data_IF_897163304022
#
_entry.id   IF_897163304022
#
_cell.length_a   1.000
_cell.length_b   1.000
_cell.length_c   1.000
_cell.angle_alpha   90.00
_cell.angle_beta   90.00
_cell.angle_gamma   90.00
#
_symmetry.space_group_name_H-M   'P 1'
#
loop_
_entity.id
_entity.type
_entity.pdbx_description
1 polymer ?
#
# COMPACT_ATOMS: atom_id res chain seq x y z
N UNK A 1 50.76 -29.16 37.74
CA UNK A 1 49.27 -28.48 37.98
C UNK A 1 49.07 -27.12 37.98
N UNK A 2 48.94 -26.49 37.03
CA UNK A 2 48.83 -25.04 36.86
C UNK A 2 47.64 -25.41 35.16
N UNK A 3 46.45 -25.08 35.63
CA UNK A 3 45.53 -24.84 34.18
C UNK A 3 45.60 -23.47 33.28
N UNK A 4 46.24 -23.17 32.29
CA UNK A 4 45.89 -21.67 31.56
C UNK A 4 44.42 -21.75 31.31
N UNK A 5 43.66 -20.09 32.06
CA UNK A 5 42.36 -20.43 31.72
C UNK A 5 42.02 -19.37 30.40
N UNK A 6 41.95 -19.69 29.49
CA UNK A 6 41.25 -18.52 28.09
C UNK A 6 40.49 -18.01 28.68
N UNK A 7 40.81 -16.47 28.44
CA UNK A 7 39.92 -15.53 28.98
C UNK A 7 39.31 -14.85 27.70
N UNK A 8 38.52 -15.97 27.21
CA UNK A 8 37.59 -15.17 26.10
C UNK A 8 36.55 -13.64 26.15
N UNK A 9 36.96 -12.45 25.71
CA UNK A 9 37.11 -11.62 25.92
C UNK A 9 35.70 -11.95 24.49
N UNK A 10 34.02 -11.54 25.15
CA UNK A 10 32.61 -11.25 24.34
C UNK A 10 32.54 -10.01 24.52
N UNK A 11 32.56 -9.05 23.32
CA UNK A 11 32.37 -7.84 23.51
C UNK A 11 30.96 -7.69 23.50
N UNK A 12 30.58 -6.99 25.08
CA UNK A 12 29.82 -6.35 25.93
C UNK A 12 28.81 -5.16 24.86
N UNK A 13 27.83 -5.94 23.49
CA UNK A 13 27.15 -4.82 23.27
C UNK A 13 25.89 -4.49 23.75
N UNK A 14 26.58 -3.06 24.65
CA UNK A 14 25.51 -2.95 25.34
C UNK A 14 24.05 -2.40 24.64
N UNK A 15 22.93 -3.48 25.07
CA UNK A 15 21.68 -2.61 24.77
C UNK A 15 21.69 -1.35 25.18
N UNK A 16 21.04 -0.27 24.17
CA UNK A 16 20.67 1.25 24.97
C UNK A 16 19.39 0.98 25.77
N UNK A 17 20.43 1.46 26.84
CA UNK A 17 19.33 1.32 28.21
C UNK A 17 18.09 2.42 28.11
N UNK A 18 16.67 1.93 28.21
CA UNK A 18 15.76 2.63 28.04
C UNK A 18 15.46 2.66 29.48
N UNK A 19 16.16 4.39 29.50
CA UNK A 19 15.54 4.80 30.81
C UNK A 19 14.48 5.72 30.39
N UNK A 20 12.85 4.76 30.56
CA UNK A 20 11.51 5.28 30.97
C UNK A 20 11.58 5.11 32.48
N UNK A 21 12.27 6.63 33.31
CA UNK A 21 11.53 6.89 34.15
C UNK A 21 10.25 7.06 34.32
N UNK A 22 9.98 5.85 34.76
CA UNK A 22 7.90 6.32 34.64
C UNK A 22 7.97 7.17 35.54
N UNK A 23 6.77 8.75 35.28
CA UNK A 23 6.19 9.64 35.57
C UNK A 23 4.97 9.20 36.16
N UNK A 24 4.91 9.96 37.83
CA UNK A 24 3.79 9.52 38.11
C UNK A 24 2.42 10.29 37.47
N UNK A 25 1.42 8.74 37.45
CA UNK A 25 0.11 9.08 36.68
C UNK A 25 0.14 9.54 35.43
N UNK A 26 -0.09 8.55 34.48
CA UNK A 26 -0.70 8.16 33.20
C UNK A 26 -1.76 8.41 33.55
N UNK A 27 -2.60 9.43 33.08
CA UNK A 27 -4.09 9.22 33.86
C UNK A 27 -5.21 8.69 32.67
N UNK A 28 -4.29 8.98 31.28
CA UNK A 28 -5.30 8.18 30.00
C UNK A 28 -3.88 7.52 28.95
N UNK A 29 -2.83 7.57 29.28
CA UNK A 29 -2.12 6.97 28.45
C UNK A 29 -1.97 5.26 29.16
N UNK A 30 -2.64 4.56 28.38
CA UNK A 30 -2.62 2.81 28.65
C UNK A 30 -0.99 1.97 28.34
N UNK A 31 -0.37 2.50 27.18
CA UNK A 31 0.60 1.49 26.89
C UNK A 31 1.10 2.51 25.69
N UNK A 32 2.29 2.47 25.82
CA UNK A 32 3.64 3.00 25.24
C UNK A 32 4.35 2.34 24.82
N UNK A 33 4.95 1.86 23.10
CA UNK A 33 6.02 1.00 22.87
C UNK A 33 6.79 1.14 21.75
N UNK A 34 8.04 0.78 21.66
CA UNK A 34 8.99 1.06 20.04
C UNK A 34 8.89 -0.48 19.52
N UNK A 35 8.21 -0.90 18.84
CA UNK A 35 8.66 -2.35 18.38
C UNK A 35 8.47 -2.57 17.03
N UNK A 36 9.77 -2.49 16.33
CA UNK A 36 10.40 -2.90 14.77
C UNK A 36 10.16 -1.50 14.35
N UNK A 37 10.61 -0.61 15.19
CA UNK A 37 11.01 0.88 14.60
C UNK A 37 9.24 2.00 15.03
N UNK A 38 8.34 1.44 14.82
CA UNK A 38 6.60 1.66 14.94
C UNK A 38 6.64 2.17 16.42
N UNK A 39 6.56 3.18 16.39
CA UNK A 39 6.29 3.97 17.71
C UNK A 39 4.90 4.08 18.02
N UNK A 40 4.61 3.19 19.47
CA UNK A 40 2.80 3.19 19.34
C UNK A 40 2.51 3.44 20.46
N UNK A 41 1.59 4.37 20.58
CA UNK A 41 0.55 5.08 21.83
C UNK A 41 -0.81 4.82 22.02
N UNK A 42 -1.04 3.97 22.93
CA UNK A 42 -2.57 4.14 23.01
C UNK A 42 -2.83 4.73 24.51
N UNK A 43 -4.03 5.36 24.09
CA UNK A 43 -5.12 5.74 25.11
C UNK A 43 -5.98 4.52 25.44
N UNK A 44 -7.13 5.24 26.86
CA UNK A 44 -7.90 4.51 27.38
C UNK A 44 -8.74 5.03 27.28
N UNK A 45 -10.58 4.81 27.45
CA UNK A 45 -11.41 5.16 27.07
C UNK A 45 -11.99 6.46 28.03
N UNK A 46 -10.61 7.37 28.83
CA UNK A 46 -10.50 8.55 28.94
C UNK A 46 -10.11 9.18 27.89
N UNK A 47 -10.81 10.82 27.66
CA UNK A 47 -9.98 11.98 27.20
C UNK A 47 -8.50 12.15 27.43
N UNK A 48 -7.50 12.01 26.35
CA UNK A 48 -6.44 11.85 26.40
C UNK A 48 -5.50 13.33 25.41
N UNK A 49 -4.80 14.35 25.66
CA UNK A 49 -3.58 15.03 24.71
C UNK A 49 -2.66 14.56 24.95
N UNK A 50 -2.34 13.99 23.53
CA UNK A 50 -0.73 13.84 23.24
C UNK A 50 -0.15 14.76 22.41
N UNK A 51 0.99 15.13 22.26
CA UNK A 51 2.00 15.77 21.94
C UNK A 51 2.83 15.02 21.06
N UNK A 52 3.42 14.91 20.16
CA UNK A 52 4.85 13.98 19.53
C UNK A 52 5.71 15.19 18.38
N UNK A 53 6.96 15.21 19.29
CA UNK A 53 7.78 16.30 18.66
C UNK A 53 9.23 15.91 18.38
N UNK A 54 9.63 16.63 17.91
CA UNK A 54 11.67 16.38 17.67
C UNK A 54 12.07 17.58 18.70
N UNK A 55 12.92 16.87 19.07
CA UNK A 55 13.51 17.41 20.21
C UNK A 55 15.28 17.20 20.30
N UNK A 56 15.78 17.65 19.76
CA UNK A 56 17.35 17.58 19.52
C UNK A 56 17.20 16.25 18.32
N UNK A 57 17.98 15.36 18.95
CA UNK A 57 18.05 13.67 17.91
C UNK A 57 16.67 12.70 18.80
N UNK A 58 16.02 13.59 19.51
CA UNK A 58 15.13 12.67 19.86
C UNK A 58 13.90 12.97 19.09
N UNK A 59 13.22 11.71 19.61
CA UNK A 59 11.24 11.85 19.16
C UNK A 59 11.20 11.59 20.65
N UNK A 60 9.85 13.23 21.38
CA UNK A 60 9.31 13.26 21.94
C UNK A 60 7.95 12.89 22.34
N UNK A 61 7.39 12.22 22.96
CA UNK A 61 5.59 12.04 23.24
C UNK A 61 5.23 12.92 24.38
N UNK A 62 4.65 13.53 24.65
CA UNK A 62 4.24 14.34 25.80
C UNK A 62 2.67 14.31 25.55
N UNK A 63 2.43 13.66 27.11
CA UNK A 63 0.98 13.85 27.73
C UNK A 63 0.66 15.19 28.63
N UNK A 64 -0.29 15.96 27.37
CA UNK A 64 -0.79 17.31 27.60
C UNK A 64 -0.76 17.55 28.86
N UNK A 65 -0.68 18.55 30.06
CA UNK A 65 -1.11 18.80 31.38
C UNK A 65 -1.19 17.77 32.34
N UNK A 66 -0.21 16.37 31.99
CA UNK A 66 0.12 15.62 32.83
C UNK A 66 1.76 16.00 33.02
N UNK A 67 2.77 15.09 34.23
CA UNK A 67 4.05 14.86 33.65
C UNK A 67 4.49 13.43 32.42
N UNK A 68 3.70 13.17 31.83
CA UNK A 68 3.99 12.34 30.78
C UNK A 68 4.52 12.57 29.84
N UNK A 69 5.92 12.05 30.09
CA UNK A 69 7.45 12.02 28.79
C UNK A 69 7.66 11.21 28.47
N UNK A 70 7.82 11.06 27.41
CA UNK A 70 8.14 9.77 26.76
C UNK A 70 9.55 9.89 25.71
N UNK A 71 10.40 9.51 25.43
CA UNK A 71 11.63 10.09 24.78
C UNK A 71 12.48 8.66 24.34
N UNK A 72 12.66 9.14 22.91
CA UNK A 72 13.17 7.85 22.34
C UNK A 72 14.04 8.09 20.85
N UNK A 73 15.42 7.91 20.80
CA UNK A 73 16.17 8.39 20.07
C UNK A 73 15.47 8.50 18.09
N UNK A 74 15.51 9.30 17.36
CA UNK A 74 15.01 9.43 16.47
C UNK A 74 15.21 8.20 15.43
N UNK A 75 16.61 8.46 15.37
CA UNK A 75 17.19 7.41 13.98
C UNK A 75 16.55 5.46 15.02
N UNK A 76 15.65 5.52 15.94
CA UNK A 76 15.20 4.49 16.38
C UNK A 76 13.40 4.32 16.12
N UNK A 77 13.08 5.66 15.68
CA UNK A 77 11.28 5.59 15.38
C UNK A 77 11.87 5.72 13.54
N UNK A 78 10.45 5.01 13.19
CA UNK A 78 10.44 5.06 11.80
C UNK A 78 8.91 5.64 11.47
N UNK A 79 7.83 5.36 11.99
CA UNK A 79 6.39 5.81 12.17
C UNK A 79 5.88 5.85 13.84
N UNK A 80 4.88 6.87 13.69
CA UNK A 80 4.25 6.97 15.39
C UNK A 80 2.74 6.35 14.78
N UNK A 81 1.90 5.73 15.21
CA UNK A 81 0.58 5.23 15.43
C UNK A 81 -0.13 5.47 17.38
N UNK A 82 -0.71 6.14 16.33
CA UNK A 82 -2.20 6.92 18.04
C UNK A 82 -2.92 6.03 17.84
N UNK A 83 -3.48 5.54 18.74
CA UNK A 83 -5.10 5.11 19.29
C UNK A 83 -5.85 5.84 20.12
N UNK A 84 -6.84 6.85 20.15
CA UNK A 84 -7.29 7.62 21.04
C UNK A 84 -8.15 6.47 21.76
N UNK A 85 -8.75 5.74 21.66
CA UNK A 85 -9.66 5.10 22.55
C UNK A 85 -11.60 5.56 22.30
N UNK A 86 -12.16 5.50 23.27
CA UNK A 86 -13.33 5.88 23.26
C UNK A 86 -14.08 7.27 23.91
N UNK A 87 -13.50 8.43 24.23
CA UNK A 87 -13.58 9.38 24.41
C UNK A 87 -12.76 10.84 23.26
N UNK A 88 -13.27 11.69 23.91
CA UNK A 88 -12.45 12.31 23.25
C UNK A 88 -11.32 13.12 23.42
N UNK A 89 -10.00 12.83 22.17
CA UNK A 89 -9.24 12.53 22.35
C UNK A 89 -8.50 13.74 21.19
N UNK A 90 -7.17 14.27 21.84
CA UNK A 90 -6.50 14.96 20.89
C UNK A 90 -5.07 15.03 20.56
N UNK A 91 -4.23 14.46 19.32
CA UNK A 91 -3.27 13.82 18.67
C UNK A 91 -2.72 14.90 17.68
N UNK A 92 -1.66 16.19 18.39
CA UNK A 92 -0.72 16.72 18.10
C UNK A 92 0.40 16.44 17.19
N UNK A 93 0.96 16.45 16.17
CA UNK A 93 2.22 15.77 15.80
C UNK A 93 2.62 16.74 14.74
N UNK A 94 2.26 18.11 14.80
CA UNK A 94 2.37 19.14 14.02
C UNK A 94 3.81 19.61 14.02
N UNK A 95 4.75 19.32 12.69
CA UNK A 95 5.99 19.33 12.96
C UNK A 95 6.78 18.70 12.64
N UNK A 96 6.23 17.61 12.81
CA UNK A 96 7.18 15.50 13.06
C UNK A 96 7.40 15.64 11.31
N UNK A 97 8.33 15.05 11.00
CA UNK A 97 9.08 14.93 9.98
C UNK A 97 9.02 13.02 9.91
N UNK A 98 7.96 12.25 10.84
CA UNK A 98 8.22 11.09 10.93
C UNK A 98 6.24 11.08 10.34
N UNK A 99 6.13 9.46 9.25
CA UNK A 99 4.70 9.26 9.12
C UNK A 99 3.91 8.76 10.14
N UNK A 100 2.23 8.88 10.88
CA UNK A 100 1.43 8.84 11.52
C UNK A 100 0.35 8.11 11.34
N UNK A 101 0.36 6.97 11.96
CA UNK A 101 -0.98 7.07 11.93
C UNK A 101 -1.81 7.39 13.16
N UNK A 102 -2.92 8.49 13.09
CA UNK A 102 -3.62 8.49 13.93
C UNK A 102 -4.68 8.07 13.68
N UNK A 103 -6.01 7.29 14.85
CA UNK A 103 -6.92 7.31 15.27
C UNK A 103 -7.62 7.73 16.90
N UNK A 104 -9.02 8.43 16.09
CA UNK A 104 -9.65 8.48 17.13
C UNK A 104 -10.01 7.97 17.72
N UNK A 105 -11.57 7.37 16.95
CA UNK A 105 -11.78 5.70 16.98
C UNK A 105 -13.69 6.00 17.74
N UNK A 106 -13.26 6.39 18.78
CA UNK A 106 -14.93 6.98 19.62
C UNK A 106 -14.95 8.23 20.04
N UNK A 107 -15.68 9.57 20.22
CA UNK A 107 -15.70 10.81 20.53
C UNK A 107 -15.31 11.52 19.41
N UNK A 108 -15.23 12.77 20.23
CA UNK A 108 -15.14 14.09 19.52
C UNK A 108 -13.44 14.51 19.08
N UNK A 109 -13.17 13.93 18.51
CA UNK A 109 -11.50 13.72 18.47
C UNK A 109 -10.98 15.27 17.51
N UNK A 110 -9.70 15.16 17.77
CA UNK A 110 -8.94 16.32 17.37
C UNK A 110 -7.41 15.74 16.66
N UNK A 111 -7.24 15.23 15.64
CA UNK A 111 -6.33 14.89 14.86
C UNK A 111 -5.24 15.70 14.20
N UNK A 112 -4.20 15.77 14.52
CA UNK A 112 -3.30 16.67 13.37
C UNK A 112 -1.99 15.73 13.13
N UNK A 113 -1.87 15.78 12.16
CA UNK A 113 -0.47 15.43 11.46
C UNK A 113 0.33 16.26 11.58
N UNK A 114 1.53 15.96 10.54
CA UNK A 114 2.75 16.54 10.84
C UNK A 114 3.21 16.93 9.16
N UNK A 115 4.39 16.60 8.87
CA UNK A 115 5.51 17.22 7.49
C UNK A 115 5.35 16.15 6.82
N UNK A 116 5.33 14.58 7.05
CA UNK A 116 4.95 13.40 6.27
C UNK A 116 4.03 13.15 5.80
N UNK A 117 4.02 11.73 4.96
CA UNK A 117 2.56 11.18 5.06
C UNK A 117 2.09 10.64 6.00
N UNK A 118 0.64 11.08 6.34
CA UNK A 118 -0.18 10.84 7.68
C UNK A 118 -1.16 9.99 6.91
N UNK A 119 -1.95 9.34 8.00
CA UNK A 119 -3.11 8.65 7.88
C UNK A 119 -3.82 8.83 8.69
N UNK A 120 -4.95 9.61 8.78
CA UNK A 120 -5.67 10.30 9.71
C UNK A 120 -7.32 9.55 9.70
N UNK A 121 -7.35 8.54 11.12
CA UNK A 121 -8.85 8.34 11.04
C UNK A 121 -9.72 9.00 11.69
N UNK A 122 -10.51 9.80 11.83
CA UNK A 122 -11.58 10.12 12.94
C UNK A 122 -12.46 8.41 13.56
N UNK A 123 -13.35 8.16 12.89
CA UNK A 123 -13.89 7.09 13.15
C UNK A 123 -15.55 8.16 14.02
N UNK A 124 -15.71 7.10 15.12
CA UNK A 124 -17.28 7.54 15.69
C UNK A 124 -17.19 9.01 16.06
N UNK A 125 -17.80 9.66 15.92
CA UNK A 125 -17.66 11.32 16.55
C UNK A 125 -18.35 12.53 15.90
N UNK A 126 -17.77 13.54 16.36
CA UNK A 126 -18.01 14.74 15.40
C UNK A 126 -16.25 15.13 15.50
N UNK A 127 -15.61 14.85 14.36
CA UNK A 127 -13.96 14.66 14.87
C UNK A 127 -13.33 16.19 13.67
N UNK A 128 -12.38 16.73 14.02
CA UNK A 128 -11.32 17.65 13.10
C UNK A 128 -9.72 16.80 13.13
N UNK A 129 -9.97 16.53 11.50
CA UNK A 129 -8.87 16.03 11.01
C UNK A 129 -7.94 17.10 10.29
N UNK A 130 -6.74 17.33 10.47
CA UNK A 130 -5.34 18.30 9.74
C UNK A 130 -4.47 17.39 9.17
N UNK A 131 -4.61 17.43 8.14
CA UNK A 131 -3.07 16.29 7.35
C UNK A 131 -1.89 17.01 7.70
N UNK A 132 -1.49 17.91 7.33
CA UNK A 132 -0.47 18.86 7.60
C UNK A 132 0.14 19.29 6.01
N UNK A 133 1.51 18.67 5.62
CA UNK A 133 2.28 19.06 4.62
C UNK A 133 2.66 17.17 4.03
N UNK A 134 2.90 16.94 2.60
CA UNK A 134 2.66 15.92 1.92
C UNK A 134 1.41 15.51 1.45
N UNK A 135 1.43 14.43 0.51
CA UNK A 135 0.23 13.33 0.34
C UNK A 135 -0.40 13.16 1.36
N UNK A 136 -1.39 13.66 2.14
CA UNK A 136 -1.90 13.03 3.60
C UNK A 136 -3.22 11.77 3.27
N UNK A 137 -4.28 10.71 4.11
CA UNK A 137 -5.15 10.04 3.78
C UNK A 137 -5.60 10.72 5.15
N UNK A 138 -7.00 11.19 4.98
CA UNK A 138 -8.22 11.32 5.70
C UNK A 138 -9.03 10.81 5.59
N UNK A 139 -9.75 9.89 6.91
CA UNK A 139 -10.86 8.97 7.38
C UNK A 139 -11.62 9.67 7.77
N UNK A 140 -12.88 10.19 7.30
CA UNK A 140 -14.43 10.21 8.19
C UNK A 140 -15.50 9.51 7.91
N UNK A 141 -15.14 8.13 7.62
CA UNK A 141 -16.46 7.35 7.44
C UNK A 141 -16.81 6.94 8.89
N UNK A 142 -18.16 7.34 9.07
CA UNK A 142 -18.35 7.01 10.67
C UNK A 142 -19.83 7.12 10.63
N UNK A 143 -20.59 7.25 9.12
CA UNK A 143 -22.57 7.21 8.74
C UNK A 143 -23.06 8.14 8.42
N UNK A 144 -22.17 9.21 9.74
CA UNK A 144 -22.95 10.49 9.75
C UNK A 144 -21.97 11.68 8.53
N UNK A 145 -22.10 13.19 8.83
CA UNK A 145 -21.59 13.92 8.08
C UNK A 145 -21.33 15.14 9.29
N UNK A 146 -20.67 15.31 9.97
CA UNK A 146 -20.58 16.26 10.49
C UNK A 146 -19.12 15.99 11.19
N UNK A 147 -18.20 15.56 10.38
CA UNK A 147 -16.85 16.14 10.45
C UNK A 147 -15.87 16.86 9.93
N UNK A 148 -15.13 17.52 9.80
CA UNK A 148 -14.18 18.68 9.60
C UNK A 148 -12.81 17.87 9.11
N UNK A 149 -12.54 17.90 7.86
CA UNK A 149 -11.08 17.76 7.65
C UNK A 149 -10.06 18.35 6.11
N UNK A 150 -9.11 18.64 6.82
CA UNK A 150 -8.18 19.54 6.10
C UNK A 150 -6.78 18.80 6.04
N UNK A 151 -6.52 18.31 4.57
CA UNK A 151 -5.56 17.70 3.77
C UNK A 151 -4.06 18.91 4.18
N UNK A 152 -4.30 20.20 3.58
CA UNK A 152 -2.82 20.96 4.11
C UNK A 152 -2.66 21.23 2.75
N UNK A 153 -1.16 21.15 2.34
CA UNK A 153 0.07 21.19 1.01
C UNK A 153 0.26 19.99 0.84
N UNK A 154 0.09 19.39 -0.71
CA UNK A 154 0.14 17.83 -0.75
C UNK A 154 -1.13 17.85 -1.85
N UNK A 155 -1.03 16.64 -2.40
CA UNK A 155 -2.51 15.75 -3.02
C UNK A 155 -2.90 15.07 -2.09
N UNK A 156 -4.09 15.24 -1.29
CA UNK A 156 -4.67 15.00 -0.26
C UNK A 156 -5.95 13.61 -0.69
N UNK A 157 -5.51 12.72 -0.21
CA UNK A 157 -7.14 11.47 -0.30
C UNK A 157 -7.94 11.86 1.13
N UNK A 158 -9.29 12.31 0.54
CA UNK A 158 -10.26 11.90 1.62
C UNK A 158 -11.05 11.08 1.58
N UNK A 159 -11.73 10.01 2.20
CA UNK A 159 -12.50 9.37 2.53
C UNK A 159 -13.84 9.28 3.48
N UNK A 160 -14.87 9.80 2.82
CA UNK A 160 -16.02 10.69 3.78
C UNK A 160 -17.00 10.09 3.09
N UNK A 161 -18.41 9.95 4.16
CA UNK A 161 -19.50 9.89 3.77
C UNK A 161 -20.20 10.49 3.18
N UNK A 162 -21.24 9.75 2.36
CA UNK A 162 -21.78 10.44 1.34
C UNK A 162 -23.49 9.93 1.80
N UNK A 163 -24.07 10.69 2.52
CA UNK A 163 -25.37 9.96 3.22
C UNK A 163 -26.63 11.03 2.27
N UNK A 164 -27.45 10.38 1.79
CA UNK A 164 -28.51 11.50 1.07
C UNK A 164 -27.83 12.71 0.39
N UNK A 165 -26.59 12.26 -0.43
CA UNK A 165 -26.04 13.96 -1.29
C UNK A 165 -25.52 14.67 0.28
N UNK A 166 -25.62 14.16 1.41
CA UNK A 166 -24.70 15.45 2.17
C UNK A 166 -23.18 14.16 2.55
N UNK A 167 -22.70 15.29 2.92
CA UNK A 167 -21.23 14.66 2.85
C UNK A 167 -20.47 15.56 4.12
N UNK A 168 -19.43 15.22 4.89
CA UNK A 168 -18.56 16.31 5.67
C UNK A 168 -17.75 17.37 5.20
N UNK A 169 -17.29 17.92 6.37
CA UNK A 169 -16.79 19.21 5.44
C UNK A 169 -15.31 19.19 5.16
N UNK A 170 -14.82 19.19 4.32
CA UNK A 170 -13.35 19.35 3.68
C UNK A 170 -12.52 20.39 2.90
N UNK A 171 -11.65 20.60 3.18
CA UNK A 171 -10.77 21.45 2.06
C UNK A 171 -10.07 20.54 1.14
N UNK A 172 -10.93 20.31 0.11
CA UNK A 172 -10.47 19.81 -1.03
C UNK A 172 -10.13 20.07 -2.25
N UNK A 173 -9.08 20.64 -2.60
CA UNK A 173 -8.47 21.55 -3.76
C UNK A 173 -8.19 20.27 -4.81
N UNK A 174 -8.07 21.19 -5.99
CA UNK A 174 -7.76 20.86 -7.12
C UNK A 174 -7.61 19.43 -7.59
N UNK A 175 -5.90 19.39 -6.69
CA UNK A 175 -5.01 18.11 -7.14
C UNK A 175 -5.66 16.92 -5.99
N UNK A 176 -6.30 17.47 -4.97
CA UNK A 176 -6.39 16.21 -4.16
C UNK A 176 -7.37 15.61 -4.60
N UNK A 177 -7.99 13.90 -4.22
CA UNK A 177 -8.79 12.99 -4.15
C UNK A 177 -10.66 13.24 -3.38
N UNK A 178 -11.37 12.88 -3.44
CA UNK A 178 -12.21 12.85 -2.72
C UNK A 178 -12.97 11.91 -3.05
N UNK A 179 -12.64 10.66 -2.44
CA UNK A 179 -13.42 9.19 -2.03
C UNK A 179 -14.64 9.81 -0.99
N UNK A 180 -15.85 10.05 -1.76
CA UNK A 180 -17.09 10.36 -1.31
C UNK A 180 -17.83 8.79 -1.00
N UNK A 181 -18.05 8.11 -0.17
CA UNK A 181 -18.97 6.72 0.13
C UNK A 181 -19.87 6.72 0.35
N UNK A 182 -20.61 6.19 -0.62
CA UNK A 182 -21.89 6.33 -0.27
C UNK A 182 -22.47 5.19 0.04
N UNK A 183 -21.87 3.75 0.06
CA UNK A 183 -21.90 2.31 0.45
C UNK A 183 -20.62 2.03 -0.01
N UNK A 184 -20.81 0.52 0.76
CA UNK A 184 -19.72 -0.44 -0.14
C UNK A 184 -20.02 -1.44 -0.85
N UNK A 185 -19.58 -1.82 -1.94
CA UNK A 185 -20.21 -2.38 -2.70
C UNK A 185 -20.38 -4.19 -2.31
N UNK A 186 -19.77 -4.40 -1.16
CA UNK A 186 -19.75 -6.08 -0.58
C UNK A 186 -20.83 -5.71 0.42
N UNK A 187 -21.43 -5.07 0.53
CA UNK A 187 -22.26 -4.61 1.94
C UNK A 187 -21.88 -4.22 3.25
N UNK A 188 -20.59 -4.17 3.00
CA UNK A 188 -20.13 -3.41 4.24
C UNK A 188 -20.25 -2.52 5.15
N UNK A 189 -20.65 -1.96 5.97
CA UNK A 189 -21.39 -1.11 6.72
C UNK A 189 -20.25 -0.09 7.32
N UNK A 190 -20.64 1.33 7.73
CA UNK A 190 -19.63 2.09 7.45
C UNK A 190 -18.78 2.65 9.01
N UNK A 191 -19.17 2.06 9.95
CA UNK A 191 -19.14 2.26 11.30
C UNK A 191 -17.79 1.82 11.87
N UNK A 192 -17.04 1.58 11.45
CA UNK A 192 -15.50 1.76 11.56
C UNK A 192 -15.01 1.23 12.72
N UNK A 193 -15.84 0.06 13.40
CA UNK A 193 -15.53 -1.23 14.76
C UNK A 193 -14.61 -1.79 14.98
N UNK A 194 -14.35 -2.31 13.90
CA UNK A 194 -13.55 -3.81 13.67
C UNK A 194 -14.21 -4.98 13.35
N UNK A 195 -15.03 -4.51 12.32
CA UNK A 195 -16.17 -5.47 11.49
C UNK A 195 -15.05 -6.55 11.17
N UNK A 196 -15.35 -8.36 11.81
CA UNK A 196 -15.14 -9.33 10.44
C UNK A 196 -16.18 -8.90 9.02
N UNK A 197 -15.24 -8.56 8.08
CA UNK A 197 -16.10 -8.30 6.73
C UNK A 197 -16.09 -9.39 6.13
N UNK A 198 -17.51 -9.74 5.06
CA UNK A 198 -17.81 -11.06 4.57
C UNK A 198 -16.42 -11.01 3.44
N UNK A 199 -16.25 -12.23 3.58
CA UNK A 199 -14.78 -12.83 2.41
C UNK A 199 -15.83 -13.48 0.84
N UNK A 200 -14.94 -13.37 -0.01
CA UNK A 200 -15.06 -13.62 -1.26
C UNK A 200 -15.20 -15.49 -0.84
N UNK A 201 -16.10 -16.38 -1.87
CA UNK A 201 -15.98 -17.65 -1.61
C UNK A 201 -14.74 -18.39 -1.91
N UNK A 202 -14.26 -19.14 -1.26
CA UNK A 202 -13.04 -20.34 -1.85
C UNK A 202 -13.09 -21.36 -2.22
N UNK A 203 -12.13 -21.87 -3.24
CA UNK A 203 -11.97 -23.33 -3.23
C UNK A 203 -12.28 -24.21 -2.38
N UNK A 204 -12.57 -24.99 -2.40
CA UNK A 204 -12.82 -26.59 -1.39
C UNK A 204 -11.59 -26.25 -0.14
N UNK A 205 -11.50 -26.58 0.91
CA UNK A 205 -9.95 -26.77 1.66
C UNK A 205 -8.85 -25.54 1.81
N UNK A 206 -9.53 -24.41 1.32
CA UNK A 206 -8.88 -23.31 1.28
C UNK A 206 -9.77 -22.29 2.81
N UNK A 207 -8.47 -21.76 3.42
CA UNK A 207 -9.16 -20.89 4.33
C UNK A 207 -8.41 -19.32 4.25
N UNK A 208 -9.37 -18.52 5.13
CA UNK A 208 -8.74 -16.87 5.33
C UNK A 208 -7.93 -17.13 6.72
N UNK A 209 -7.01 -16.56 6.93
CA UNK A 209 -6.21 -15.99 7.86
C UNK A 209 -5.55 -14.84 8.00
N UNK A 210 -6.21 -14.28 9.36
CA UNK A 210 -6.60 -13.23 10.06
C UNK A 210 -4.36 -12.85 10.04
N UNK A 211 -4.26 -11.35 9.53
CA UNK A 211 -3.26 -10.88 9.83
C UNK A 211 -3.11 -9.66 10.39
N UNK A 212 -3.07 -9.59 11.60
CA UNK A 212 -3.28 -8.48 12.47
C UNK A 212 -1.38 -7.37 12.52
N UNK A 213 -1.69 -6.56 13.03
CA UNK A 213 -0.69 -5.35 12.84
C UNK A 213 0.34 -5.07 12.10
N UNK A 214 0.16 -5.53 10.51
CA UNK A 214 0.69 -5.37 9.55
C UNK A 214 0.02 -4.45 9.30
N UNK A 215 0.71 -3.03 7.90
CA UNK A 215 0.46 -1.93 7.97
C UNK A 215 0.06 -2.24 6.48
N UNK A 216 -1.20 -1.45 6.08
CA UNK A 216 -1.79 -1.45 4.50
C UNK A 216 -0.12 -0.96 3.70
N UNK A 217 0.41 -0.07 3.59
CA UNK A 217 1.32 0.10 3.35
C UNK A 217 3.03 0.41 4.05
N UNK A 218 4.08 0.61 3.54
CA UNK A 218 4.84 0.84 4.42
C UNK A 218 5.09 2.06 4.06
N UNK A 219 6.36 2.70 5.17
CA UNK A 219 6.86 3.93 5.63
C UNK A 219 7.01 5.02 3.99
N UNK A 220 7.55 4.34 3.06
CA UNK A 220 7.48 5.27 2.06
C UNK A 220 6.43 4.96 0.92
N UNK A 221 5.13 3.91 1.31
CA UNK A 221 4.02 4.21 0.41
C UNK A 221 4.19 2.77 0.05
N UNK A 222 3.22 2.83 -1.14
CA UNK A 222 3.39 1.66 -2.27
C UNK A 222 4.26 1.75 -2.86
N UNK A 223 4.56 0.73 -3.68
CA UNK A 223 6.23 0.32 -5.00
C UNK A 223 5.90 -0.94 -5.62
N UNK A 224 6.23 -0.30 -6.99
CA UNK A 224 6.28 -1.87 -8.03
C UNK A 224 6.77 -2.71 -7.26
N UNK A 225 8.00 -2.77 -6.90
CA UNK A 225 8.62 -3.61 -6.32
C UNK A 225 8.21 -4.46 -5.04
N UNK A 226 7.11 -3.81 -4.37
CA UNK A 226 6.24 -4.57 -3.16
C UNK A 226 5.44 -6.13 -3.77
N UNK A 227 5.48 -5.97 -5.21
CA UNK A 227 4.54 -7.40 -5.72
C UNK A 227 5.38 -8.85 -5.66
N UNK A 228 4.58 -9.68 -4.95
CA UNK A 228 5.15 -10.97 -4.62
C UNK A 228 4.10 -11.71 -5.01
N UNK A 229 3.93 -12.45 -5.96
CA UNK A 229 2.87 -13.27 -6.48
C UNK A 229 3.21 -14.33 -6.03
N UNK A 230 1.91 -15.04 -5.33
CA UNK A 230 1.68 -16.41 -4.91
C UNK A 230 1.17 -17.66 -5.91
N UNK A 231 0.91 -18.67 -5.43
CA UNK A 231 0.72 -19.70 -6.43
C UNK A 231 -0.73 -19.58 -7.08
N UNK A 232 -1.35 -18.57 -7.07
CA UNK A 232 -2.36 -18.34 -7.78
C UNK A 232 -1.21 -17.57 -9.09
N UNK A 233 -1.87 -18.09 -9.94
CA UNK A 233 -1.65 -18.02 -11.48
C UNK A 233 -2.28 -16.32 -11.96
N UNK A 234 -2.02 -15.67 -11.41
CA UNK A 234 -2.83 -13.88 -11.34
C UNK A 234 -1.39 -13.23 -11.55
N UNK A 235 -1.06 -13.37 -12.54
CA UNK A 235 0.49 -12.79 -12.71
C UNK A 235 0.25 -10.90 -13.76
N UNK A 236 -1.07 -11.27 -14.08
CA UNK A 236 -1.57 -10.03 -14.86
C UNK A 236 -1.87 -8.89 -14.31
N UNK A 237 -2.65 -9.44 -13.02
CA UNK A 237 -2.91 -8.51 -11.61
C UNK A 237 -2.31 -8.00 -11.16
N UNK A 238 -1.03 -9.09 -10.44
CA UNK A 238 -0.01 -8.43 -10.03
C UNK A 238 0.79 -7.38 -10.71
N UNK A 239 0.99 -7.92 -11.96
CA UNK A 239 2.08 -6.93 -12.76
C UNK A 239 1.23 -5.86 -12.93
N UNK A 240 -0.21 -5.79 -13.19
CA UNK A 240 -0.58 -4.35 -13.44
C UNK A 240 -0.79 -3.60 -12.09
N UNK A 241 -0.90 -4.24 -11.06
CA UNK A 241 -0.22 -3.25 -9.62
C UNK A 241 0.61 -2.76 -9.72
N UNK A 242 1.87 -3.68 -9.85
CA UNK A 242 3.30 -3.13 -9.95
C UNK A 242 3.55 -2.18 -10.57
N UNK A 243 2.84 -2.04 -12.16
CA UNK A 243 3.03 -1.37 -12.90
C UNK A 243 2.14 -0.01 -12.48
N UNK A 244 1.48 -0.31 -12.17
CA UNK A 244 0.49 1.47 -11.53
C UNK A 244 1.31 1.86 -10.17
N UNK A 245 1.74 1.06 -9.61
CA UNK A 245 2.54 1.69 -8.53
C UNK A 245 4.40 2.01 -8.80
N UNK A 246 4.50 1.76 -10.01
CA UNK A 246 5.87 1.98 -10.81
C UNK A 246 5.68 3.97 -11.54
N UNK A 247 5.02 3.29 -12.17
CA UNK A 247 4.76 4.05 -13.46
C UNK A 247 3.97 5.87 -12.89
N UNK A 248 4.63 6.16 -12.00
CA UNK A 248 3.56 8.13 -11.18
C UNK A 248 5.01 9.00 -11.42
N UNK A 249 4.46 10.13 -12.07
CA UNK A 249 4.97 11.19 -12.43
C UNK A 249 5.87 11.61 -11.08
N UNK A 250 5.47 11.90 -9.91
CA UNK A 250 6.12 11.82 -8.40
C UNK A 250 6.62 10.89 -7.70
N UNK A 251 6.51 9.67 -8.56
CA UNK A 251 6.77 8.39 -7.95
C UNK A 251 7.25 7.85 -6.52
N UNK A 252 5.52 8.40 -6.08
CA UNK A 252 4.86 8.09 -4.83
C UNK A 252 3.39 7.02 -4.98
N UNK A 253 3.06 6.46 -6.05
CA UNK A 253 2.46 5.46 -5.92
C UNK A 253 0.84 6.50 -5.87
N UNK A 254 0.28 7.32 -6.06
CA UNK A 254 -0.64 7.78 -5.73
C UNK A 254 -1.50 7.52 -6.27
N UNK A 255 -1.84 7.34 -7.45
CA UNK A 255 -2.89 5.97 -8.25
C UNK A 255 -3.81 5.12 -6.94
N UNK A 256 -2.32 4.43 -6.48
CA UNK A 256 -2.56 3.26 -5.16
C UNK A 256 -3.31 3.72 -4.28
N UNK A 257 -2.43 5.46 -3.28
CA UNK A 257 -2.26 5.73 -2.30
C UNK A 257 -4.26 6.17 -2.32
N UNK A 258 -4.70 7.20 -3.42
CA UNK A 258 -5.87 7.63 -3.41
C UNK A 258 -6.86 6.25 -3.72
N UNK A 259 -6.83 5.22 -3.90
CA UNK A 259 -7.74 4.41 -4.12
C UNK A 259 -7.83 2.91 -2.81
N UNK A 260 -6.53 3.91 -2.07
CA UNK A 260 -6.81 2.41 -0.54
C UNK A 260 -6.43 3.10 0.59
N UNK A 261 -7.03 2.61 1.44
CA UNK A 261 -6.67 3.86 2.95
C UNK A 261 -7.25 2.63 3.93
N UNK A 262 -6.01 2.90 5.08
CA UNK A 262 -6.20 1.71 5.99
C UNK A 262 -7.14 2.63 7.29
N UNK A 263 -8.74 1.90 7.10
CA UNK A 263 -9.53 2.53 8.79
C UNK A 263 -9.24 2.59 9.62
N UNK A 264 -7.99 1.95 10.46
CA UNK A 264 -7.66 2.24 11.60
C UNK A 264 -8.27 1.23 12.72
N UNK A 265 -9.29 0.29 11.95
CA UNK A 265 -9.88 -0.82 12.73
C UNK A 265 -9.88 -2.22 12.35
N UNK A 266 -8.58 -2.19 11.87
CA UNK A 266 -7.86 -3.54 10.85
C UNK A 266 -8.85 -4.07 9.81
N UNK A 267 -9.89 -3.12 8.86
CA UNK A 267 -10.34 -2.85 7.68
C UNK A 267 -9.49 -2.40 6.98
N UNK A 268 -9.64 -1.99 5.36
CA UNK A 268 -9.08 -1.39 4.47
C UNK A 268 -10.20 -0.79 3.54
N UNK A 269 -10.17 0.37 3.11
CA UNK A 269 -10.70 0.78 2.06
C UNK A 269 -10.02 0.63 0.63
N UNK A 270 -10.74 0.02 -0.29
CA UNK A 270 -10.41 0.00 -1.65
C UNK A 270 -11.53 0.65 -3.04
N UNK A 271 -10.87 1.36 -3.99
CA UNK A 271 -11.84 1.92 -4.38
C UNK A 271 -11.84 1.19 -6.39
N UNK A 272 -12.50 0.73 -6.73
CA UNK A 272 -12.06 0.19 -8.11
C UNK A 272 -13.29 0.67 -8.68
N UNK A 273 -13.25 1.14 -9.94
CA UNK A 273 -13.86 2.22 -10.82
C UNK A 273 -15.00 2.53 -10.40
N UNK A 274 -14.74 3.70 -9.91
CA UNK A 274 -16.06 4.54 -8.73
C UNK A 274 -16.71 3.27 -7.91
N UNK A 275 -16.48 2.54 -7.65
CA UNK A 275 -17.28 1.53 -6.33
C UNK A 275 -16.46 1.39 -5.34
N UNK A 276 -16.87 1.44 -4.30
CA UNK A 276 -15.94 0.67 -2.97
C UNK A 276 -16.19 -0.07 -2.20
N UNK A 277 -15.00 -0.72 -1.45
CA UNK A 277 -14.90 -1.90 -1.24
C UNK A 277 -14.41 -1.98 0.05
N UNK A 278 -15.10 -2.40 1.50
CA UNK A 278 -14.09 -2.58 2.44
C UNK A 278 -13.55 -4.11 3.18
N UNK A 279 -12.91 -3.70 3.19
CA UNK A 279 -12.13 -5.63 2.80
C UNK A 279 -10.96 -5.80 4.54
N UNK A 280 -11.15 -7.02 5.25
CA UNK A 280 -10.38 -6.68 6.38
C UNK A 280 -8.94 -7.56 5.95
N UNK A 281 -8.23 -7.81 7.10
CA UNK A 281 -7.14 -8.29 6.90
C UNK A 281 -7.07 -9.82 6.99
N UNK A 282 -8.29 -10.69 6.94
CA UNK A 282 -7.85 -11.80 6.20
C UNK A 282 -7.49 -12.25 5.11
N UNK A 283 -6.20 -13.11 5.25
CA UNK A 283 -5.72 -13.59 3.80
C UNK A 283 -5.72 -14.70 3.39
N UNK A 284 -5.20 -15.30 1.99
CA UNK A 284 -5.69 -16.80 1.50
C UNK A 284 -4.59 -18.00 1.83
N UNK A 285 -5.12 -19.04 2.60
CA UNK A 285 -4.49 -19.89 2.28
C UNK A 285 -4.92 -21.28 1.44
N UNK A 286 -4.61 -21.91 0.62
CA UNK A 286 -4.72 -22.78 -0.45
C UNK A 286 -4.69 -24.17 1.03
N UNK A 287 -5.03 -25.47 0.45
CA UNK A 287 -5.13 -26.69 0.76
C UNK A 287 -3.74 -27.18 1.52
N UNK A 288 -2.58 -26.69 1.11
CA UNK A 288 -1.63 -27.12 1.47
C UNK A 288 -0.69 -26.58 2.89
N UNK A 289 -1.60 -25.37 2.66
CA UNK A 289 -1.59 -24.34 3.95
C UNK A 289 -0.78 -23.33 3.56
N UNK A 290 -0.24 -22.99 2.28
CA UNK A 290 1.06 -22.26 1.67
C UNK A 290 -0.38 -21.05 1.48
N UNK A 291 0.63 -19.83 1.43
CA UNK A 291 -0.32 -18.53 1.05
C UNK A 291 -0.45 -18.51 -0.53
N UNK A 292 -1.87 -18.24 -0.32
CA UNK A 292 -2.54 -18.37 -2.40
C UNK A 292 -2.40 -16.71 -2.40
N UNK A 293 -2.56 -15.50 -1.04
CA UNK A 293 -2.46 -14.56 -1.60
C UNK A 293 -1.18 -13.83 -2.07
N UNK A 294 -0.81 -12.65 -2.48
CA UNK A 294 0.58 -12.03 -3.26
C UNK A 294 1.09 -12.18 -1.61
N UNK A 295 2.31 -11.95 -1.48
CA UNK A 295 3.01 -11.80 -0.39
C UNK A 295 3.80 -10.79 -0.06
N UNK A 296 4.18 -10.07 1.14
CA UNK A 296 3.94 -8.83 1.76
C UNK A 296 5.00 -8.08 0.89
N UNK A 297 4.95 -7.42 1.17
CA UNK A 297 5.56 -5.68 0.45
C UNK A 297 6.76 -5.27 1.27
N UNK A 298 7.94 -4.32 1.16
CA UNK A 298 8.30 -3.89 2.02
C UNK A 298 7.79 -3.52 3.24
N UNK A 299 8.51 -3.54 4.72
CA UNK A 299 8.13 -3.55 6.04
C UNK A 299 7.05 -4.47 6.26
N UNK A 300 6.87 -5.60 5.74
CA UNK A 300 5.58 -6.33 5.94
C UNK A 300 4.21 -5.71 5.35
N UNK A 301 4.33 -4.83 4.24
CA UNK A 301 2.79 -3.85 3.56
C UNK A 301 2.46 -5.41 3.31
N UNK A 302 0.97 -4.71 3.02
CA UNK A 302 0.15 -5.91 2.89
C UNK A 302 -1.02 -5.22 1.42
N UNK A 303 -0.88 -4.08 1.08
CA UNK A 303 -1.87 -3.25 0.26
C UNK A 303 -1.98 -4.69 -1.39
N UNK A 304 -0.77 -4.96 -1.53
CA UNK A 304 -1.12 -5.82 -3.04
C UNK A 304 -2.15 -7.15 -2.51
N UNK A 305 -2.08 -7.54 -1.41
CA UNK A 305 -2.82 -8.91 -1.14
C UNK A 305 -4.33 -7.75 -0.72
N UNK A 306 -4.54 -6.96 -0.39
CA UNK A 306 -5.85 -6.00 0.23
C UNK A 306 -6.48 -5.67 -1.58
N UNK A 307 -5.72 -5.30 -2.45
CA UNK A 307 -5.62 -4.81 -3.19
C UNK A 307 -6.43 -6.30 -4.52
N UNK A 308 -5.63 -7.53 -4.29
CA UNK A 308 -6.29 -8.54 -4.83
C UNK A 308 -7.75 -9.07 -4.29
N UNK A 309 -8.08 -8.94 -2.96
CA UNK A 309 -9.02 -9.24 -2.61
C UNK A 309 -10.42 -8.37 -2.49
N UNK A 310 -10.14 -7.66 -2.81
CA UNK A 310 -11.35 -6.33 -3.19
C UNK A 310 -11.30 -6.27 -4.74
N UNK A 311 -10.44 -6.92 -5.72
CA UNK A 311 -10.62 -7.13 -7.18
C UNK A 311 -11.75 -8.60 -7.07
N UNK A 312 -11.10 -9.67 -6.27
CA UNK A 312 -12.02 -10.85 -6.19
C UNK A 312 -13.42 -10.30 -6.00
N UNK A 313 -13.74 -9.59 -4.82
CA UNK A 313 -15.03 -9.09 -5.16
C UNK A 313 -15.62 -8.05 -6.00
N UNK A 314 -14.94 -7.50 -6.57
CA UNK A 314 -15.69 -6.31 -7.81
C UNK A 314 -15.70 -7.64 -9.05
N UNK A 315 -15.28 -8.47 -9.36
CA UNK A 315 -15.37 -9.72 -10.38
C UNK A 315 -16.36 -10.38 -10.28
N UNK A 316 -17.24 -10.18 -9.15
CA UNK A 316 -18.25 -11.56 -8.47
C UNK A 316 -19.15 -11.65 -9.27
N UNK A 317 -19.22 -11.43 -10.77
CA UNK A 317 -20.46 -11.72 -11.35
C UNK A 317 -21.03 -13.13 -12.01
N UNK A 318 -20.26 -14.11 -12.01
CA UNK A 318 -20.18 -15.08 -12.72
C UNK A 318 -19.81 -16.63 -11.65
N UNK A 319 -20.53 -17.73 -11.90
CA UNK A 319 -20.24 -18.41 -11.04
C UNK A 319 -18.87 -19.69 -11.46
N UNK A 320 -18.50 -19.38 -9.84
CA UNK A 320 -16.95 -20.39 -9.43
C UNK A 320 -16.81 -19.25 -8.36
N UNK A 321 -15.14 -19.46 -7.82
CA UNK A 321 -14.57 -18.96 -6.42
C UNK A 321 -13.80 -17.76 -7.59
N UNK A 322 -14.55 -16.35 -6.43
CA UNK A 322 -13.74 -15.53 -7.06
C UNK A 322 -12.49 -15.19 -7.33
N UNK A 323 -11.62 -15.91 -6.32
CA UNK A 323 -9.95 -15.69 -6.15
C UNK A 323 -9.60 -16.34 -7.42
N UNK A 324 -10.46 -17.73 -7.84
CA UNK A 324 -9.60 -18.25 -9.11
C UNK A 324 -9.73 -17.38 -10.74
N UNK A 325 -10.51 -16.18 -10.16
CA UNK A 325 -10.96 -15.48 -11.46
C UNK A 325 -9.57 -14.77 -11.71
N UNK A 326 -9.27 -14.03 -10.82
CA UNK A 326 -8.05 -13.27 -10.76
C UNK A 326 -7.14 -13.97 -11.78
N UNK A 327 -7.10 -15.24 -12.33
CA UNK A 327 -6.10 -15.75 -13.41
C UNK A 327 -6.73 -15.31 -14.86
N UNK A 328 -7.56 -15.14 -15.03
CA UNK A 328 -8.49 -14.55 -15.96
C UNK A 328 -8.31 -13.15 -16.00
N UNK A 329 -8.38 -12.31 -15.18
CA UNK A 329 -8.81 -10.72 -14.89
C UNK A 329 -7.69 -10.21 -15.32
N UNK A 330 -8.35 -9.39 -16.73
CA UNK A 330 -7.02 -8.21 -17.39
C UNK A 330 -6.26 -6.99 -16.59
N UNK A 331 -5.52 -6.57 -17.32
CA UNK A 331 -4.47 -5.78 -16.96
C UNK A 331 -5.59 -4.39 -17.08
N UNK A 332 -6.20 -4.53 -17.91
CA UNK A 332 -7.66 -3.21 -18.21
C UNK A 332 -8.29 -2.79 -16.84
N UNK A 333 -8.72 -4.02 -16.36
CA UNK A 333 -9.67 -4.31 -14.74
C UNK A 333 -8.77 -3.63 -13.55
N UNK A 334 -7.36 -3.30 -13.58
CA UNK A 334 -6.66 -2.84 -12.92
C UNK A 334 -6.31 -1.45 -13.35
N UNK A 335 -5.75 -1.21 -14.20
CA UNK A 335 -5.82 0.13 -14.51
C UNK A 335 -6.99 0.84 -14.96
N UNK A 336 -7.92 0.53 -15.22
CA UNK A 336 -9.45 1.30 -14.93
C UNK A 336 -9.68 1.43 -13.39
N UNK A 337 -9.66 0.30 -12.64
CA UNK A 337 -9.96 0.61 -11.34
C UNK A 337 -9.23 0.98 -10.08
N UNK A 338 -8.09 1.42 -10.58
CA UNK A 338 -7.37 1.96 -9.59
C UNK A 338 -7.11 3.48 -9.71
N UNK A 339 -7.37 3.81 -11.83
CA UNK A 339 -7.19 5.28 -12.43
C UNK A 339 -5.93 5.85 -12.88
N UNK A 340 -5.15 4.51 -13.24
CA UNK A 340 -4.23 5.00 -13.85
C UNK A 340 -3.81 6.27 -14.65
N UNK A 341 -3.05 7.00 -13.91
CA UNK A 341 -2.70 8.86 -13.97
C UNK A 341 -3.07 9.48 -15.36
N UNK A 342 -2.97 9.33 -16.35
CA UNK A 342 -3.26 10.04 -17.61
C UNK A 342 -4.79 10.45 -17.71
N UNK A 343 -4.72 12.03 -17.34
CA UNK A 343 -6.02 12.48 -17.86
C UNK A 343 -5.58 12.50 -19.56
N UNK A 344 -6.49 12.12 -19.76
CA UNK A 344 -6.72 12.35 -21.21
C UNK A 344 -6.23 10.77 -21.98
N UNK A 345 -7.78 10.46 -22.21
CA UNK A 345 -7.55 8.65 -22.98
C UNK A 345 -6.95 7.76 -22.60
N UNK A 346 -7.52 6.71 -22.83
CA UNK A 346 -7.66 5.34 -22.43
C UNK A 346 -6.61 4.59 -22.28
N UNK A 347 -6.43 3.32 -21.48
CA UNK A 347 -5.53 2.18 -21.35
C UNK A 347 -5.14 1.74 -22.90
N UNK A 348 -4.15 1.88 -23.01
CA UNK A 348 -3.67 1.58 -25.03
C UNK A 348 -4.73 -0.24 -24.57
N UNK A 349 -5.26 -0.41 -25.35
CA UNK A 349 -6.10 -1.23 -25.72
C UNK A 349 -6.09 -1.73 -27.39
N UNK A 350 -5.18 -2.88 -27.79
CA UNK A 350 -5.10 -3.06 -29.43
C UNK A 350 -4.21 -2.51 -30.12
N UNK A 351 -3.06 -2.08 -29.45
CA UNK A 351 -1.73 -1.15 -29.93
C UNK A 351 -0.99 -2.51 -30.78
N UNK A 352 -0.58 -2.41 -32.69
CA UNK A 352 0.16 -3.22 -32.82
C UNK A 352 1.42 -2.53 -33.10
N UNK A 353 2.34 -3.42 -33.28
CA UNK A 353 3.79 -2.91 -33.79
C UNK A 353 3.99 -3.71 -34.80
N UNK A 354 4.57 -2.60 -36.13
CA UNK A 354 4.77 -3.15 -37.54
C UNK A 354 6.05 -3.32 -37.71
N UNK A 355 7.17 -3.92 -36.60
CA UNK A 355 8.21 -4.02 -36.65
C UNK A 355 8.99 -3.61 -34.92
N UNK A 356 10.27 -4.41 -34.84
CA UNK A 356 10.98 -4.55 -33.48
C UNK A 356 11.24 -2.88 -32.91
N UNK A 357 11.82 -2.31 -34.45
CA UNK A 357 12.56 -0.82 -34.07
C UNK A 357 10.79 -0.09 -33.64
N UNK A 358 9.45 -0.21 -34.43
CA UNK A 358 8.25 0.18 -34.24
C UNK A 358 8.03 0.11 -32.29
N UNK A 359 8.08 -1.31 -31.93
CA UNK A 359 7.99 -2.09 -31.29
C UNK A 359 8.42 -1.40 -29.85
N UNK A 360 9.72 -0.84 -29.83
CA UNK A 360 10.72 -0.77 -28.96
C UNK A 360 10.49 0.95 -28.95
N UNK A 361 10.09 1.68 -30.11
CA UNK A 361 9.88 3.51 -29.83
C UNK A 361 8.23 3.32 -29.45
N UNK A 362 6.94 2.44 -29.44
CA UNK A 362 5.94 3.08 -28.88
C UNK A 362 6.01 2.65 -26.98
N UNK A 363 6.61 1.73 -27.16
CA UNK A 363 7.13 1.45 -25.58
C UNK A 363 7.89 2.22 -24.63
N UNK A 364 8.93 2.88 -25.88
CA UNK A 364 9.38 3.90 -25.29
C UNK A 364 8.77 5.04 -24.59
N UNK A 365 7.99 5.31 -25.88
CA UNK A 365 6.69 6.86 -25.69
C UNK A 365 6.05 6.51 -24.55
N UNK A 366 5.74 5.53 -24.47
CA UNK A 366 4.02 4.95 -23.20
C UNK A 366 5.10 4.78 -21.75
N UNK A 367 6.07 4.24 -21.44
CA UNK A 367 7.09 4.40 -20.55
C UNK A 367 7.64 5.96 -19.98
N UNK A 368 7.95 6.88 -21.19
CA UNK A 368 8.40 7.78 -21.20
C UNK A 368 7.67 8.79 -20.61
N UNK A 369 5.94 8.56 -20.63
CA UNK A 369 4.95 9.16 -20.48
C UNK A 369 3.94 8.63 -19.55
N UNK A 370 5.08 7.72 -18.31
CA UNK A 370 4.09 7.32 -17.46
C UNK A 370 3.10 6.17 -17.53
N UNK A 371 2.89 5.88 -18.77
CA UNK A 371 1.70 4.67 -18.87
C UNK A 371 2.07 3.62 -18.36
N UNK A 372 1.34 2.68 -18.26
CA UNK A 372 1.20 1.71 -17.40
C UNK A 372 1.25 0.53 -18.67
N UNK A 373 2.22 -0.19 -18.66
CA UNK A 373 2.64 -1.57 -19.57
C UNK A 373 3.09 -2.62 -18.97
N UNK A 374 2.02 -3.75 -19.06
CA UNK A 374 2.68 -5.18 -18.73
C UNK A 374 2.66 -5.48 -20.26
N UNK A 375 3.65 -6.85 -19.98
CA UNK A 375 4.31 -7.13 -20.99
C UNK A 375 3.75 -8.95 -20.95
N UNK A 376 3.00 -10.16 -21.73
CA UNK A 376 2.77 -11.20 -21.55
C UNK A 376 3.69 -12.01 -22.56
N UNK A 377 4.15 -12.75 -22.32
CA UNK A 377 5.53 -13.65 -23.32
C UNK A 377 4.96 -15.11 -22.83
N UNK A 378 5.49 -15.87 -23.70
CA UNK A 378 5.42 -17.32 -24.08
C UNK A 378 7.07 -17.74 -24.06
N UNK A 379 7.38 -18.94 -23.39
CA UNK A 379 8.18 -19.95 -23.89
C UNK A 379 8.75 -19.89 -25.20
N UNK A 380 10.13 -19.83 -25.74
CA UNK A 380 10.91 -20.14 -24.73
C UNK A 380 11.84 -18.21 -24.06
N UNK A 381 11.00 -17.36 -24.83
CA UNK A 381 11.20 -15.83 -24.51
C UNK A 381 10.99 -15.58 -22.85
N UNK A 382 9.85 -16.10 -22.51
CA UNK A 382 9.48 -15.66 -21.00
C UNK A 382 10.48 -16.83 -19.98
N UNK A 383 10.91 -16.47 -19.09
CA UNK A 383 11.79 -17.24 -18.12
C UNK A 383 10.67 -17.96 -17.28
N UNK A 384 9.54 -17.87 -17.17
CA UNK A 384 8.51 -18.66 -16.29
C UNK A 384 8.12 -19.92 -17.45
N UNK A 385 8.04 -21.06 -17.01
CA UNK A 385 7.25 -21.90 -18.07
C UNK A 385 5.45 -21.49 -18.01
N UNK A 386 5.35 -21.39 -19.43
CA UNK A 386 4.14 -21.01 -19.82
C UNK A 386 3.85 -19.72 -19.90
N UNK A 387 2.73 -19.29 -20.03
CA UNK A 387 2.13 -17.91 -20.56
C UNK A 387 2.44 -16.80 -19.49
N UNK A 388 3.21 -15.94 -19.30
CA UNK A 388 3.47 -15.06 -17.98
C UNK A 388 3.47 -13.54 -18.18
N UNK A 389 2.85 -12.83 -17.69
CA UNK A 389 3.19 -11.27 -17.17
C UNK A 389 4.24 -10.28 -17.00
N UNK A 390 4.62 -9.47 -17.06
CA UNK A 390 5.53 -8.30 -16.94
C UNK A 390 5.75 -7.63 -16.53
N UNK A 391 6.03 -6.97 -15.77
CA UNK A 391 5.80 -5.13 -15.94
C UNK A 391 6.41 -4.88 -16.54
N UNK A 392 6.88 -3.50 -17.54
CA UNK A 392 7.76 -3.64 -18.25
C UNK A 392 8.11 -2.01 -17.43
N UNK A 393 9.53 -2.39 -16.67
CA UNK A 393 10.17 -1.48 -15.53
C UNK A 393 11.18 -0.17 -16.46
N UNK A 394 11.44 -0.45 -17.51
CA UNK A 394 12.74 0.07 -18.23
C UNK A 394 12.83 0.22 -19.62
N UNK A 395 13.17 1.15 -20.23
CA UNK A 395 13.75 1.40 -21.58
C UNK A 395 14.89 2.46 -22.16
N UNK A 396 15.62 0.68 -22.71
CA UNK A 396 17.08 1.70 -22.35
C UNK A 396 17.89 2.18 -23.89
N UNK A 397 18.25 3.43 -24.51
CA UNK A 397 18.56 3.88 -25.78
C UNK A 397 19.98 3.90 -25.70
N UNK A 398 20.38 3.66 -26.74
CA UNK A 398 21.94 4.38 -27.05
C UNK A 398 22.15 5.52 -27.57
N UNK A 399 23.31 6.36 -27.72
CA UNK A 399 23.46 7.86 -28.10
C UNK A 399 22.43 8.13 -29.22
N UNK A 400 22.07 6.96 -30.48
CA UNK A 400 21.47 7.44 -31.29
C UNK A 400 20.10 7.94 -31.13
N UNK A 401 19.62 7.15 -30.07
CA UNK A 401 18.09 7.58 -29.43
C UNK A 401 17.45 5.81 -29.68
N UNK A 402 17.85 5.31 -30.02
CA UNK A 402 17.50 3.73 -30.59
C UNK A 402 17.44 2.73 -29.83
N UNK A 403 16.15 2.12 -29.38
CA UNK A 403 15.68 1.36 -27.87
C UNK A 403 16.76 0.03 -28.36
N UNK A 404 17.41 0.05 -27.51
CA UNK A 404 18.47 -1.41 -27.15
C UNK A 404 17.77 -2.61 -26.36
N UNK A 405 17.51 -2.02 -25.12
CA UNK A 405 17.03 -3.42 -24.63
C UNK A 405 15.78 -2.67 -23.38
N UNK A 406 14.64 -3.44 -22.48
CA UNK A 406 13.46 -3.59 -22.17
C UNK A 406 14.12 -4.38 -21.13
N UNK A 407 13.83 -3.67 -19.75
CA UNK A 407 13.39 -3.99 -18.87
C UNK A 407 12.53 -4.30 -17.51
N UNK A 408 12.40 -6.08 -17.86
CA UNK A 408 10.89 -6.41 -17.59
C UNK A 408 10.92 -6.27 -15.92
N UNK A 409 9.81 -6.29 -15.01
CA UNK A 409 9.47 -7.32 -13.47
C UNK A 409 9.13 -8.52 -13.54
N UNK A 410 9.46 -9.23 -13.63
CA UNK A 410 8.79 -10.48 -12.83
C UNK A 410 8.12 -10.36 -11.68
N UNK A 411 6.58 -10.80 -11.53
CA UNK A 411 5.99 -10.47 -10.48
C UNK A 411 6.42 -11.73 -9.14
N UNK A 412 7.15 -12.83 -9.77
CA UNK A 412 7.48 -13.82 -8.06
C UNK A 412 8.72 -12.84 -7.42
N UNK A 413 8.92 -12.03 -8.23
CA UNK A 413 9.81 -10.30 -7.34
C UNK A 413 11.02 -11.12 -6.38
N UNK A 414 11.33 -12.15 -6.74
CA UNK A 414 13.31 -12.49 -6.44
C UNK A 414 13.98 -13.50 -6.69
N UNK A 415 13.01 -14.09 -7.82
CA UNK A 415 12.83 -14.71 -9.25
C UNK A 415 13.17 -14.44 -10.33
N UNK A 416 13.94 -14.43 -10.96
CA UNK A 416 14.13 -14.05 -12.90
C UNK A 416 13.60 -14.86 -13.30
N UNK A 417 13.09 -15.79 -12.97
CA UNK A 417 12.87 -17.36 -13.31
C UNK A 417 13.74 -18.38 -13.74
N UNK A 418 13.81 -19.36 -14.83
CA UNK A 418 14.26 -20.11 -15.18
C UNK A 418 15.51 -19.87 -15.79
N UNK A 419 17.03 -20.27 -15.39
CA UNK A 419 18.28 -20.15 -16.13
C UNK A 419 17.61 -20.12 -17.89
N UNK A 420 17.45 -19.37 -18.93
CA UNK A 420 16.86 -19.69 -20.40
C UNK A 420 17.84 -18.64 -21.08
N UNK A 421 18.69 -18.06 -20.55
CA UNK A 421 19.88 -17.28 -21.01
C UNK A 421 19.66 -15.50 -21.22
N UNK A 422 18.49 -15.77 -20.85
CA UNK A 422 17.71 -13.63 -20.94
C UNK A 422 17.87 -12.91 -19.46
N UNK A 423 17.97 -14.08 -18.40
CA UNK A 423 18.20 -13.38 -16.92
C UNK A 423 19.18 -12.51 -17.67
N UNK A 424 18.98 -11.21 -16.85
CA UNK A 424 20.59 -9.72 -16.62
C UNK A 424 21.58 -10.89 -15.57
N UNK A 425 22.64 -9.69 -16.01
CA UNK A 425 23.55 -10.31 -15.10
C UNK A 425 23.40 -10.40 -13.51
N UNK A 426 22.26 -9.98 -12.85
CA UNK A 426 22.12 -9.82 -11.58
C UNK A 426 20.98 -11.27 -11.01
N UNK A 427 21.66 -12.30 -10.97
CA UNK A 427 20.82 -13.44 -10.52
C UNK A 427 19.70 -13.02 -9.17
N UNK A 428 18.38 -12.83 -9.45
CA UNK A 428 17.09 -12.86 -8.26
C UNK A 428 17.11 -11.41 -8.14
N UNK A 429 16.82 -10.97 -8.97
CA UNK A 429 16.63 -9.00 -8.56
C UNK A 429 15.26 -8.84 -9.30
N UNK A 430 14.46 -10.07 -9.96
CA UNK A 430 13.21 -10.25 -10.78
C UNK A 430 13.46 -9.49 -11.84
N UNK A 431 14.53 -9.36 -12.22
CA UNK A 431 14.80 -8.43 -13.68
C UNK A 431 14.88 -9.49 -14.77
N UNK A 432 14.38 -8.86 -15.88
CA UNK A 432 14.53 -9.88 -17.28
C UNK A 432 14.98 -8.46 -18.27
N UNK A 433 16.50 -8.28 -18.71
CA UNK A 433 16.58 -7.58 -20.20
C UNK A 433 15.94 -8.29 -21.60
N UNK A 434 15.61 -8.22 -22.09
CA UNK A 434 15.04 -8.41 -23.68
C UNK A 434 15.20 -7.02 -24.99
N UNK A 435 15.59 -7.45 -25.80
CA UNK A 435 15.63 -7.02 -27.05
C UNK A 435 14.04 -6.82 -27.61
N UNK A 436 13.88 -5.43 -27.78
CA UNK A 436 12.56 -5.32 -28.75
C UNK A 436 12.43 -6.45 -29.70
N UNK A 437 13.41 -6.87 -30.47
CA UNK A 437 13.12 -7.90 -31.54
C UNK A 437 12.73 -9.01 -30.67
N UNK A 438 13.22 -9.71 -29.66
CA UNK A 438 12.93 -10.77 -28.82
C UNK A 438 11.20 -10.56 -28.31
N UNK A 439 11.00 -9.60 -28.15
CA UNK A 439 9.55 -9.06 -27.55
C UNK A 439 8.85 -9.41 -28.77
N UNK A 440 9.24 -8.75 -29.75
CA UNK A 440 8.40 -9.04 -30.86
C UNK A 440 8.01 -9.89 -31.74
N UNK A 441 9.06 -10.88 -31.50
CA UNK A 441 9.33 -12.36 -32.26
C UNK A 441 8.21 -13.41 -31.51
N UNK A 442 8.41 -12.76 -30.04
CA UNK A 442 7.38 -13.24 -29.34
C UNK A 442 6.15 -13.60 -29.42
N UNK A 443 5.57 -12.29 -29.81
CA UNK A 443 4.02 -12.11 -30.02
C UNK A 443 3.36 -11.06 -31.40
N UNK A 444 4.77 -11.21 -31.86
CA UNK A 444 4.47 -10.72 -33.34
C UNK A 444 3.66 -9.76 -33.46
N UNK A 445 4.18 -8.46 -32.78
CA UNK A 445 4.17 -7.31 -32.38
C UNK A 445 2.97 -7.17 -31.50
N UNK A 446 2.43 -7.83 -30.65
CA UNK A 446 0.98 -7.62 -29.87
C UNK A 446 1.64 -7.71 -28.25
N UNK A 447 1.86 -6.38 -27.89
CA UNK A 447 1.57 -6.22 -26.49
C UNK A 447 0.53 -6.33 -26.00
N UNK A 448 0.55 -7.45 -25.01
CA UNK A 448 -0.80 -7.38 -23.99
C UNK A 448 -0.37 -5.81 -23.57
N UNK A 449 -1.27 -4.57 -23.84
CA UNK A 449 -1.74 -3.47 -23.32
C UNK A 449 -3.10 -3.79 -22.50
N UNK A 450 -3.49 -4.60 -22.36
CA UNK A 450 -4.51 -5.29 -21.42
C UNK A 450 -5.97 -6.05 -21.88
N UNK A 451 -5.36 -6.76 -22.62
CA UNK A 451 -6.66 -8.36 -22.93
C UNK A 451 -6.00 -9.47 -22.78
N UNK A 452 -6.83 -10.36 -22.34
CA UNK A 452 -6.93 -11.65 -22.07
C UNK A 452 -7.36 -12.00 -23.79
N UNK A 453 -5.99 -12.84 -24.42
CA UNK A 453 -6.54 -13.99 -25.27
C UNK A 453 -7.09 -14.99 -25.07
#
# INVERSE_FOLDING_TARGET
MSALAVICAVPLIAAPVAIATAPAAHASVSRISLTNRVLEVHANNNATSIRVRHSGANTVVTEVGTNGTWTYPTGSVQRVVFNGGSANDSFDAAGLNLPVLAKGNGGNDQLIGGNARDTLVGAAGIDTLSGGAEDDTLVTIDTRTDDTANGGPGRDTYWRDAVNGSYDSASVTADDFDNRVAEFANGADRTLNGDDIADPSLPANWSYVAQPNRPLFATRGPSGSDVFQGPISNCKVVSSLSAVAHNTRSGNAFPIRRAMADFGDGTFGVRLNGRFYRVDNQLVRNSNGVWASAGAGAENSMWVSIAEKAIALHDAVDPGSPYLRLQSTSPSVIFDGFGSESFASPLIRGEFASSAADLGNKLFAKWNSYQNVVITLTPPVSTVNGVHAYTLWNVNRNAAGTVTSLQLRNPYGNADGSANGYSDANANDAMVTLTPAQVFADNGGRVNWGTAG
#
